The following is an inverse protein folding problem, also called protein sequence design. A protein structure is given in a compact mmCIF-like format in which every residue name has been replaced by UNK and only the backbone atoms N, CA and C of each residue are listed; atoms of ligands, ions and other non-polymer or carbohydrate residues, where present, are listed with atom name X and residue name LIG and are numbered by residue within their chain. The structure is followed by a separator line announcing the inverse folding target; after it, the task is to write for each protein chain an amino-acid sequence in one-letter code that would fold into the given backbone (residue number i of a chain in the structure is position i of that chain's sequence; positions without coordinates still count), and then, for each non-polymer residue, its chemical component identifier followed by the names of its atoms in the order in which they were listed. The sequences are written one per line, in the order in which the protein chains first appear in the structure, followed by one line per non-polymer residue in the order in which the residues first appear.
data_IF_344912351992
#
_entry.id   IF_344912351992
#
_cell.length_a   1.000
_cell.length_b   1.000
_cell.length_c   1.000
_cell.angle_alpha   90.00
_cell.angle_beta   90.00
_cell.angle_gamma   90.00
#
_symmetry.space_group_name_H-M   'P 1'
#
loop_
_entity.id
_entity.type
_entity.pdbx_description
1 polymer ?
#
# COMPACT_ATOMS: atom_id res chain seq x y z
N UNK A 1 -17.24 32.00 -1.10
CA UNK A 1 -15.60 31.41 -1.16
C UNK A 1 -15.65 30.57 -2.23
N UNK A 2 -14.31 30.34 -3.33
CA UNK A 2 -14.25 29.18 -4.23
C UNK A 2 -13.22 28.42 -3.02
N UNK A 3 -13.70 27.44 -3.64
CA UNK A 3 -12.59 26.26 -3.01
C UNK A 3 -11.36 26.19 -3.69
N UNK A 4 -10.17 27.20 -2.68
CA UNK A 4 -8.88 27.28 -3.52
C UNK A 4 -8.34 25.95 -3.45
N UNK A 5 -8.61 24.56 -2.92
CA UNK A 5 -7.79 23.71 -2.95
C UNK A 5 -9.25 21.98 -2.81
N UNK A 6 -9.21 21.39 -3.51
CA UNK A 6 -10.28 20.40 -3.24
C UNK A 6 -9.23 18.54 -3.33
N UNK A 7 -9.24 17.81 -2.49
CA UNK A 7 -8.67 16.65 -2.41
C UNK A 7 -9.20 15.50 -3.10
N UNK A 8 -8.60 14.68 -3.94
CA UNK A 8 -9.18 13.73 -4.89
C UNK A 8 -8.60 12.36 -4.65
N UNK A 9 -9.25 11.87 -5.01
CA UNK A 9 -9.09 10.01 -4.28
C UNK A 9 -7.83 9.77 -5.30
N UNK A 10 -6.88 9.32 -4.83
CA UNK A 10 -5.58 8.60 -5.60
C UNK A 10 -6.33 7.52 -6.29
N UNK A 11 -5.91 7.35 -7.68
CA UNK A 11 -5.89 6.14 -8.68
C UNK A 11 -4.64 6.07 -9.13
N UNK A 12 -4.37 5.25 -8.92
CA UNK A 12 -3.09 5.11 -9.55
C UNK A 12 -3.30 3.92 -11.30
N UNK A 13 -2.02 4.53 -12.22
CA UNK A 13 -2.06 4.42 -13.68
C UNK A 13 -1.64 2.72 -13.43
N UNK A 14 -2.01 1.91 -14.24
CA UNK A 14 -1.50 0.48 -14.45
C UNK A 14 -0.32 0.21 -15.10
N UNK A 15 0.15 1.11 -16.07
CA UNK A 15 0.07 1.17 -17.51
C UNK A 15 0.78 2.69 -17.76
N UNK A 16 2.19 2.77 -18.19
CA UNK A 16 2.60 3.87 -18.41
C UNK A 16 1.45 4.99 -19.44
N UNK A 17 0.66 4.54 -20.04
CA UNK A 17 -0.29 4.61 -21.17
C UNK A 17 -1.22 5.36 -20.96
N UNK A 18 -1.52 5.52 -19.30
CA UNK A 18 -2.90 5.15 -18.72
C UNK A 18 -3.13 6.98 -17.67
N UNK A 19 -2.04 7.73 -17.75
CA UNK A 19 -2.55 8.58 -17.26
C UNK A 19 -3.62 9.67 -17.10
N UNK A 20 -4.01 9.44 -18.89
CA UNK A 20 -5.35 10.18 -18.54
C UNK A 20 -6.52 9.49 -18.52
N UNK A 21 -6.73 8.44 -18.46
CA UNK A 21 -7.75 7.40 -18.20
C UNK A 21 -7.83 7.63 -16.43
N UNK A 22 -6.77 7.31 -15.98
CA UNK A 22 -6.65 7.58 -14.06
C UNK A 22 -6.88 8.93 -13.71
N UNK A 23 -6.64 9.78 -14.10
CA UNK A 23 -6.82 11.51 -14.01
C UNK A 23 -8.20 11.79 -14.23
N UNK A 24 -9.10 11.03 -14.94
CA UNK A 24 -10.55 11.02 -15.43
C UNK A 24 -11.17 10.12 -14.21
N UNK A 25 -10.41 9.34 -13.41
CA UNK A 25 -11.03 8.34 -12.81
C UNK A 25 -11.13 9.27 -11.15
N UNK A 26 -9.95 10.11 -11.07
CA UNK A 26 -10.06 10.54 -9.78
C UNK A 26 -10.73 11.53 -9.35
N UNK A 27 -10.68 12.64 -11.06
CA UNK A 27 -12.52 13.71 -10.95
C UNK A 27 -13.43 13.09 -11.11
N UNK A 28 -13.59 11.58 -11.48
CA UNK A 28 -14.70 11.43 -11.42
C UNK A 28 -15.40 10.57 -10.43
N UNK A 29 -14.00 10.28 -9.34
CA UNK A 29 -14.45 9.68 -7.91
C UNK A 29 -14.35 11.03 -6.63
N UNK A 30 -13.71 12.02 -6.97
CA UNK A 30 -14.24 13.62 -6.36
C UNK A 30 -15.95 13.96 -6.20
N UNK A 31 -16.24 13.60 -7.56
CA UNK A 31 -17.69 13.89 -7.40
C UNK A 31 -19.04 12.85 -7.19
N UNK A 32 -18.18 11.62 -6.54
CA UNK A 32 -18.41 10.62 -6.30
C UNK A 32 -19.20 9.36 -7.40
N UNK A 33 -18.37 9.01 -8.72
CA UNK A 33 -18.60 8.21 -9.26
C UNK A 33 -17.56 7.46 -9.28
N UNK A 34 -17.52 6.25 -8.76
CA UNK A 34 -16.38 5.15 -8.94
C UNK A 34 -16.39 4.50 -9.81
N UNK A 35 -15.43 4.37 -10.98
CA UNK A 35 -15.51 3.05 -11.80
C UNK A 35 -13.99 2.61 -11.87
N UNK A 36 -14.15 1.34 -12.66
CA UNK A 36 -13.06 0.87 -12.60
C UNK A 36 -12.13 1.49 -13.86
N UNK A 37 -10.64 1.18 -13.80
CA UNK A 37 -9.53 1.97 -14.60
C UNK A 37 -9.95 1.28 -16.19
N UNK A 38 -10.44 0.04 -16.20
CA UNK A 38 -10.27 -0.59 -17.57
C UNK A 38 -11.19 0.41 -18.08
N UNK A 39 -12.51 0.53 -17.57
CA UNK A 39 -13.69 0.97 -18.55
C UNK A 39 -13.37 2.17 -18.81
N UNK A 40 -12.51 3.21 -17.87
CA UNK A 40 -12.30 4.40 -18.44
C UNK A 40 -11.06 4.45 -19.67
N UNK A 41 -10.09 3.03 -19.42
CA UNK A 41 -9.54 3.08 -20.99
C UNK A 41 -10.34 2.77 -21.86
N UNK A 42 -11.25 1.91 -21.79
CA UNK A 42 -11.86 2.00 -23.20
C UNK A 42 -12.47 2.98 -23.87
N UNK A 43 -13.22 3.95 -23.30
CA UNK A 43 -13.71 4.77 -23.12
C UNK A 43 -12.74 6.01 -23.20
N UNK A 44 -12.06 6.67 -23.13
CA UNK A 44 -10.53 7.19 -23.42
C UNK A 44 -10.11 7.21 -24.73
N UNK A 45 -10.00 5.78 -24.95
CA UNK A 45 -9.31 5.31 -25.81
C UNK A 45 -7.77 5.16 -26.09
N UNK A 46 -7.76 3.99 -24.58
CA UNK A 46 -5.80 4.83 -24.60
C UNK A 46 -5.31 3.65 -25.63
N UNK A 47 -4.70 3.64 -26.22
CA UNK A 47 -3.63 2.59 -27.22
C UNK A 47 -2.45 2.74 -26.16
N UNK A 48 -1.27 2.16 -27.29
CA UNK A 48 -0.65 2.08 -26.82
C UNK A 48 0.87 3.16 -26.59
N UNK A 49 0.06 4.45 -27.66
CA UNK A 49 1.03 5.97 -27.73
C UNK A 49 0.23 6.64 -26.33
N UNK A 50 -0.95 6.21 -25.93
CA UNK A 50 -1.57 6.91 -25.05
C UNK A 50 -2.56 7.27 -25.05
N UNK A 51 -3.37 8.09 -24.35
CA UNK A 51 -4.55 9.11 -24.93
C UNK A 51 -4.37 10.37 -24.74
N UNK A 52 -5.49 11.04 -25.78
CA UNK A 52 -5.51 12.83 -26.06
C UNK A 52 -6.17 13.79 -25.17
N UNK A 53 -5.68 14.51 -24.93
CA UNK A 53 -6.55 15.81 -24.34
C UNK A 53 -8.28 15.02 -24.80
N UNK A 54 -8.61 15.34 -26.61
CA UNK A 54 -9.96 15.57 -26.88
C UNK A 54 -10.76 14.42 -26.20
N UNK A 55 -9.83 13.03 -26.38
CA UNK A 55 -10.94 11.61 -25.88
C UNK A 55 -11.35 11.72 -24.16
N UNK A 56 -10.24 12.52 -23.22
CA UNK A 56 -10.58 12.44 -22.19
C UNK A 56 -12.08 13.27 -22.09
N UNK A 57 -11.82 14.88 -22.53
CA UNK A 57 -12.94 15.27 -21.99
C UNK A 57 -14.54 14.41 -22.71
N UNK A 58 -14.48 13.90 -24.36
CA UNK A 58 -15.31 12.97 -24.73
C UNK A 58 -16.19 12.20 -23.83
N UNK A 59 -14.98 11.11 -23.28
CA UNK A 59 -15.47 10.54 -22.44
C UNK A 59 -16.26 11.08 -21.16
N UNK A 60 -15.81 12.28 -20.37
CA UNK A 60 -15.98 12.93 -19.12
C UNK A 60 -17.63 13.56 -19.63
N UNK A 61 -17.84 13.44 -20.87
CA UNK A 61 -18.75 14.45 -21.78
C UNK A 61 -20.04 12.96 -21.11
N UNK A 62 -19.31 11.88 -21.96
CA UNK A 62 -20.91 10.57 -22.00
C UNK A 62 -21.07 10.62 -20.73
N UNK A 63 -20.30 10.53 -19.72
CA UNK A 63 -20.55 10.08 -17.80
C UNK A 63 -21.61 11.52 -17.59
N UNK A 64 -21.68 12.39 -18.18
CA UNK A 64 -22.59 13.25 -17.81
C UNK A 64 -21.72 14.36 -16.91
N UNK A 65 -20.05 14.45 -16.99
CA UNK A 65 -19.71 16.16 -17.04
C UNK A 65 -19.61 16.83 -17.72
N UNK A 66 -19.90 17.92 -17.78
CA UNK A 66 -19.66 19.12 -18.57
C UNK A 66 -17.78 19.51 -18.87
N UNK A 67 -17.33 19.48 -19.67
CA UNK A 67 -15.93 18.94 -19.67
C UNK A 67 -15.38 20.24 -20.87
N UNK A 68 -14.19 20.94 -20.30
CA UNK A 68 -14.05 22.15 -21.24
C UNK A 68 -12.19 22.11 -21.25
N UNK A 69 -11.73 22.29 -22.40
CA UNK A 69 -10.25 21.83 -22.19
C UNK A 69 -9.99 23.69 -23.16
N UNK A 70 -8.66 24.55 -21.87
CA UNK A 70 -8.58 25.69 -21.91
C UNK A 70 -6.85 25.43 -22.34
N UNK A 71 -6.02 26.38 -22.96
CA UNK A 71 -4.82 26.73 -22.79
C UNK A 71 -4.69 28.27 -22.01
N UNK A 72 -3.65 27.85 -20.61
CA UNK A 72 -3.58 29.02 -19.74
C UNK A 72 -2.49 29.18 -18.92
N UNK A 73 -1.83 30.27 -18.98
CA UNK A 73 -0.25 31.03 -17.86
C UNK A 73 -0.85 30.31 -16.78
N UNK A 74 0.24 29.60 -15.99
CA UNK A 74 -0.10 30.18 -14.74
C UNK A 74 -0.51 30.57 -13.79
N UNK A 75 -0.43 31.80 -13.72
CA UNK A 75 -1.31 32.92 -13.50
C UNK A 75 -3.14 32.51 -13.08
N UNK A 76 -3.21 32.45 -14.75
CA UNK A 76 -4.30 31.40 -14.97
C UNK A 76 -4.97 29.94 -14.51
N UNK A 77 -3.80 29.08 -14.29
CA UNK A 77 -4.29 28.12 -13.67
C UNK A 77 -4.42 28.18 -12.11
N UNK A 78 -4.09 29.23 -11.43
CA UNK A 78 -4.03 29.56 -9.87
C UNK A 78 -5.28 29.86 -9.54
N UNK A 79 -6.15 30.70 -10.81
CA UNK A 79 -7.43 31.00 -10.62
C UNK A 79 -8.14 29.97 -11.01
N UNK A 80 -8.22 29.11 -11.86
CA UNK A 80 -8.90 28.21 -12.01
C UNK A 80 -9.59 27.22 -10.70
N UNK A 81 -10.93 26.93 -11.01
CA UNK A 81 -11.73 26.18 -10.03
C UNK A 81 -11.13 24.52 -9.60
N UNK A 82 -10.34 23.89 -8.54
CA UNK A 82 -9.70 22.53 -8.54
C UNK A 82 -10.92 21.41 -8.02
N UNK A 83 -10.93 20.98 -8.66
CA UNK A 83 -9.85 20.06 -9.32
C UNK A 83 -10.34 20.15 -10.59
N UNK A 84 -8.86 19.72 -11.80
CA UNK A 84 -9.10 20.10 -13.14
C UNK A 84 -7.71 18.88 -13.50
N UNK A 85 -8.07 18.50 -14.51
CA UNK A 85 -6.68 18.20 -15.22
C UNK A 85 -5.48 18.92 -15.87
N UNK A 86 -4.65 18.26 -15.70
CA UNK A 86 -3.33 19.42 -16.43
C UNK A 86 -2.41 18.85 -17.30
N UNK A 87 -2.00 18.86 -17.98
CA UNK A 87 -1.08 18.39 -19.06
C UNK A 87 0.54 18.47 -18.20
N UNK A 88 1.53 18.16 -18.17
CA UNK A 88 2.78 17.73 -17.42
C UNK A 88 3.58 17.36 -18.28
N UNK A 89 4.49 18.00 -18.28
CA UNK A 89 6.15 16.91 -19.00
C UNK A 89 5.71 16.87 -20.55
N UNK A 90 5.11 17.88 -21.39
CA UNK A 90 4.86 17.29 -22.88
C UNK A 90 4.04 15.92 -23.05
N UNK A 91 4.27 14.84 -22.14
CA UNK A 91 3.36 13.30 -22.18
C UNK A 91 2.89 12.99 -21.06
N UNK A 92 2.64 13.78 -19.96
CA UNK A 92 1.67 13.00 -18.67
C UNK A 92 0.41 14.35 -18.76
N UNK A 93 -0.79 13.47 -17.58
CA UNK A 93 -1.60 13.97 -17.68
C UNK A 93 -1.71 13.67 -15.69
N UNK A 94 -1.79 15.43 -15.33
CA UNK A 94 -1.97 15.05 -13.71
C UNK A 94 -3.42 15.57 -13.14
N UNK A 95 -3.85 15.27 -11.90
CA UNK A 95 -4.89 15.97 -11.41
C UNK A 95 -4.56 17.06 -10.29
N UNK A 96 -4.72 19.02 -11.11
CA UNK A 96 -4.52 19.83 -9.93
C UNK A 96 -5.61 19.64 -9.23
N UNK A 97 -4.79 19.60 -7.87
CA UNK A 97 -6.02 19.79 -6.28
C UNK A 97 -5.82 21.57 -6.12
N UNK A 98 -4.84 22.42 -6.70
CA UNK A 98 -5.03 23.85 -6.11
C UNK A 98 -4.02 24.21 -5.26
N UNK A 99 -4.09 25.42 -4.46
CA UNK A 99 -2.95 25.85 -3.66
C UNK A 99 -3.35 26.09 -2.13
N UNK A 100 -2.77 25.58 -1.56
CA UNK A 100 -2.80 25.58 -0.08
C UNK A 100 -1.33 26.32 1.09
N UNK A 101 -1.60 27.41 1.30
CA UNK A 101 -0.98 28.37 1.66
C UNK A 101 0.56 28.50 0.78
N UNK A 102 1.59 28.43 0.71
CA UNK A 102 2.77 28.97 -0.25
C UNK A 102 2.71 27.36 -1.34
N UNK A 103 2.31 26.70 -1.21
CA UNK A 103 2.18 25.08 -1.78
C UNK A 103 1.20 24.84 -2.56
N UNK A 104 1.56 24.68 -4.05
CA UNK A 104 0.89 23.94 -4.74
C UNK A 104 0.45 21.82 -4.52
N UNK A 105 -0.72 21.83 -4.84
CA UNK A 105 -0.92 20.37 -4.69
C UNK A 105 -1.51 19.56 -6.71
N UNK A 106 -0.96 18.84 -6.49
CA UNK A 106 -1.31 17.74 -7.36
C UNK A 106 -1.48 16.56 -6.83
N UNK A 107 -2.50 15.68 -7.71
CA UNK A 107 -2.23 14.27 -7.75
C UNK A 107 -2.03 13.49 -8.79
N UNK A 108 -0.84 13.23 -8.77
CA UNK A 108 -0.36 12.41 -9.99
C UNK A 108 -0.58 10.77 -10.05
N UNK A 109 -0.99 10.49 -11.09
CA UNK A 109 -1.62 8.82 -11.31
C UNK A 109 -0.08 8.04 -11.17
N UNK A 110 1.32 8.13 -11.70
CA UNK A 110 1.79 7.57 -11.63
C UNK A 110 2.75 7.62 -10.19
N UNK A 111 2.47 8.56 -9.20
CA UNK A 111 3.55 9.04 -8.45
C UNK A 111 2.66 9.32 -7.06
N UNK A 112 1.33 9.14 -7.00
CA UNK A 112 0.42 10.11 -6.20
C UNK A 112 0.33 11.22 -6.08
N UNK A 113 -0.23 11.43 -4.39
CA UNK A 113 -0.15 13.08 -4.48
C UNK A 113 1.41 13.58 -4.08
N UNK A 114 1.27 14.71 -4.78
CA UNK A 114 2.48 15.33 -4.17
C UNK A 114 2.12 16.73 -3.98
N UNK A 115 3.25 17.11 -3.28
CA UNK A 115 3.24 18.68 -2.99
C UNK A 115 4.12 20.11 -3.64
N UNK A 116 4.26 20.53 -4.00
CA UNK A 116 5.50 21.20 -4.98
C UNK A 116 5.55 22.75 -4.80
N UNK A 117 6.44 23.43 -5.03
CA UNK A 117 6.84 25.31 -5.63
C UNK A 117 5.92 25.51 -6.71
N UNK A 118 5.67 26.31 -6.66
CA UNK A 118 5.01 27.21 -7.97
C UNK A 118 6.02 27.37 -9.11
N UNK A 119 7.72 27.07 -8.91
CA UNK A 119 8.25 27.31 -9.58
C UNK A 119 8.46 25.97 -10.39
N UNK A 120 8.46 24.77 -9.62
CA UNK A 120 8.29 23.64 -10.12
C UNK A 120 7.24 23.14 -10.65
N UNK A 121 6.09 23.66 -10.38
CA UNK A 121 4.88 24.03 -11.46
C UNK A 121 4.98 24.52 -12.87
N UNK A 122 5.84 25.65 -12.79
CA UNK A 122 5.80 26.80 -13.61
C UNK A 122 6.59 25.75 -15.32
N UNK A 123 8.02 25.33 -14.56
CA UNK A 123 8.43 24.47 -15.35
C UNK A 123 8.05 23.29 -16.73
N UNK A 124 7.04 22.40 -15.38
CA UNK A 124 6.08 21.40 -15.66
C UNK A 124 5.13 21.66 -16.47
N UNK A 125 4.37 22.43 -16.54
CA UNK A 125 3.23 22.65 -16.89
C UNK A 125 2.89 23.56 -18.21
N UNK A 126 2.34 22.08 -19.27
CA UNK A 126 2.44 22.69 -20.50
C UNK A 126 1.17 23.94 -21.08
N UNK A 127 0.46 24.27 -20.52
CA UNK A 127 -0.72 25.17 -20.49
C UNK A 127 -1.86 24.91 -20.92
N UNK A 128 -1.90 23.26 -20.84
CA UNK A 128 -3.16 22.71 -20.97
C UNK A 128 -4.04 22.33 -19.80
N UNK A 129 -5.35 22.56 -19.65
CA UNK A 129 -6.04 22.89 -18.73
C UNK A 129 -7.71 22.34 -19.11
N UNK A 130 -7.53 20.74 -18.98
CA UNK A 130 -9.52 20.26 -18.51
C UNK A 130 -10.00 20.55 -17.21
N UNK A 131 -11.06 21.12 -17.53
CA UNK A 131 -11.97 21.65 -16.56
C UNK A 131 -13.07 20.82 -16.51
N UNK A 132 -13.77 20.17 -15.17
CA UNK A 132 -14.91 19.40 -15.41
C UNK A 132 -15.87 19.85 -14.28
N UNK A 133 -17.27 19.80 -14.99
CA UNK A 133 -18.27 20.07 -13.95
C UNK A 133 -19.48 19.34 -14.19
N UNK A 134 -20.17 18.76 -12.97
CA UNK A 134 -21.56 18.09 -12.70
C UNK A 134 -22.87 18.52 -13.39
N UNK A 135 -23.37 17.91 -14.47
CA UNK A 135 -24.15 18.11 -15.17
C UNK A 135 -25.73 17.12 -14.17
N UNK A 136 -26.98 17.47 -14.37
CA UNK A 136 -28.27 16.58 -14.15
C UNK A 136 -27.80 15.24 -14.55
N UNK A 137 -27.24 15.16 -15.44
CA UNK A 137 -27.27 13.44 -16.29
C UNK A 137 -26.13 12.78 -15.41
N UNK A 138 -25.64 13.43 -14.45
CA UNK A 138 -24.28 12.64 -13.82
C UNK A 138 -24.59 11.31 -12.31
N UNK A 139 -24.51 10.69 -12.53
CA UNK A 139 -25.07 9.49 -11.65
C UNK A 139 -24.04 8.92 -10.97
N UNK A 140 -23.96 9.41 -9.09
CA UNK A 140 -22.92 8.55 -8.40
C UNK A 140 -23.37 7.48 -7.59
N UNK A 141 -21.79 6.96 -7.84
CA UNK A 141 -21.71 4.88 -8.16
C UNK A 141 -21.12 5.14 -6.95
N UNK A 142 -21.20 4.36 -5.91
CA UNK A 142 -20.59 3.78 -4.56
C UNK A 142 -19.32 2.23 -5.12
N UNK A 143 -18.62 2.50 -4.90
CA UNK A 143 -17.58 1.31 -5.05
C UNK A 143 -17.49 0.77 -3.61
N UNK A 144 -18.28 -0.36 -3.49
CA UNK A 144 -18.12 -1.20 -1.79
C UNK A 144 -16.65 -1.99 -1.87
N UNK A 145 -15.60 -1.67 -2.17
CA UNK A 145 -14.42 -2.80 -2.51
C UNK A 145 -13.61 -2.58 -1.31
N UNK A 146 -14.05 -3.24 -0.80
CA UNK A 146 -12.43 -3.25 0.83
C UNK A 146 -11.39 -3.51 1.03
N UNK A 147 -10.24 -3.31 0.98
CA UNK A 147 -8.93 -4.24 0.94
C UNK A 147 -9.15 -5.25 1.96
N UNK A 148 -10.62 -5.09 2.97
CA UNK A 148 -10.62 -6.48 3.91
C UNK A 148 -11.47 -7.70 2.86
N UNK A 149 -12.13 -7.04 2.41
CA UNK A 149 -12.92 -8.31 1.36
C UNK A 149 -12.44 -9.03 0.10
N UNK A 150 -10.89 -7.65 0.00
CA UNK A 150 -9.94 -8.42 -0.98
C UNK A 150 -9.14 -9.68 -0.06
N UNK A 151 -8.71 -9.48 0.78
CA UNK A 151 -7.85 -9.88 1.81
C UNK A 151 -8.26 -11.40 2.04
N UNK A 152 -9.52 -11.52 2.65
CA UNK A 152 -10.75 -12.40 3.17
C UNK A 152 -10.54 -13.14 2.30
N UNK A 153 -11.12 -12.92 0.42
CA UNK A 153 -11.13 -13.45 -0.53
C UNK A 153 -10.06 -14.59 -0.87
N UNK A 154 -8.36 -14.21 -0.64
CA UNK A 154 -7.69 -14.80 -0.85
C UNK A 154 -7.00 -15.47 0.21
N UNK A 155 -7.49 -15.71 1.22
CA UNK A 155 -7.33 -16.76 2.79
C UNK A 155 -8.61 -17.56 2.72
N UNK A 156 -9.52 -17.40 1.88
CA UNK A 156 -10.44 -18.11 1.86
C UNK A 156 -10.01 -19.86 1.56
N UNK A 157 -10.05 -21.03 2.22
CA UNK A 157 -9.43 -21.99 2.09
C UNK A 157 -8.40 -22.17 2.90
N UNK A 158 -7.73 -21.63 3.31
CA UNK A 158 -6.15 -21.68 4.06
C UNK A 158 -6.44 -21.54 5.98
N UNK A 159 -7.38 -21.24 5.75
CA UNK A 159 -7.39 -21.04 7.94
C UNK A 159 -7.02 -22.03 8.03
N UNK A 160 -6.98 -23.48 8.28
CA UNK A 160 -6.55 -24.50 8.76
C UNK A 160 -4.72 -24.37 9.33
N UNK A 161 -4.19 -23.63 8.63
CA UNK A 161 -2.33 -23.36 8.22
C UNK A 161 -2.55 -22.00 8.86
N UNK A 162 -3.27 -21.17 8.06
CA UNK A 162 -3.08 -19.75 9.59
C UNK A 162 -3.56 -20.15 10.80
N UNK A 163 -4.60 -20.88 11.29
CA UNK A 163 -4.45 -21.41 12.41
C UNK A 163 -3.35 -22.45 13.05
N UNK A 164 -2.89 -23.01 12.21
CA UNK A 164 -1.39 -23.66 12.88
C UNK A 164 -0.30 -22.83 12.88
N UNK A 165 -0.20 -21.74 12.45
CA UNK A 165 0.83 -20.62 12.37
C UNK A 165 0.53 -20.21 13.61
N UNK A 166 -0.75 -19.60 13.71
CA UNK A 166 -1.05 -18.57 15.49
C UNK A 166 -0.51 -19.36 16.27
N UNK A 167 -1.16 -21.09 16.44
CA UNK A 167 -0.79 -22.22 17.58
C UNK A 167 0.54 -21.85 18.04
N UNK A 168 1.37 -22.34 16.52
CA UNK A 168 3.25 -22.40 17.07
C UNK A 168 3.63 -21.34 17.61
N UNK A 169 3.16 -19.81 17.11
CA UNK A 169 3.88 -18.34 17.08
C UNK A 169 3.22 -18.44 18.88
N UNK A 170 1.80 -18.88 19.18
CA UNK A 170 1.65 -18.49 20.34
C UNK A 170 2.24 -19.89 21.95
N UNK A 171 2.89 -21.23 21.19
CA UNK A 171 3.69 -21.89 21.72
C UNK A 171 5.21 -21.16 21.77
N UNK A 172 5.98 -20.33 20.77
CA UNK A 172 7.05 -19.87 21.21
C UNK A 172 7.14 -18.86 21.83
N UNK A 173 5.97 -17.81 22.60
CA UNK A 173 5.86 -17.42 23.56
C UNK A 173 6.51 -17.56 24.69
N UNK A 174 6.19 -19.10 25.23
CA UNK A 174 6.46 -19.85 26.41
C UNK A 174 8.06 -20.15 26.65
N UNK A 175 9.38 -20.43 25.40
CA UNK A 175 10.36 -20.47 25.62
C UNK A 175 11.01 -18.56 25.95
N UNK A 176 10.51 -17.87 25.00
CA UNK A 176 10.49 -16.44 24.93
C UNK A 176 10.02 -16.02 26.76
N UNK A 177 9.73 -16.57 26.88
CA UNK A 177 9.43 -15.79 28.79
C UNK A 177 10.61 -16.34 29.42
N UNK A 178 10.72 -17.76 29.31
CA UNK A 178 11.80 -18.77 30.07
C UNK A 178 13.48 -18.66 29.83
N UNK A 179 13.54 -17.63 28.81
CA UNK A 179 15.00 -17.47 28.40
C UNK A 179 15.58 -16.40 29.40
N UNK A 180 14.91 -14.68 29.64
CA UNK A 180 15.13 -14.12 30.54
C UNK A 180 14.80 -14.93 32.22
N UNK A 181 13.75 -15.69 32.52
CA UNK A 181 14.16 -15.95 33.72
C UNK A 181 15.31 -16.78 33.98
N UNK A 182 15.83 -17.42 33.02
CA UNK A 182 16.89 -18.29 32.78
C UNK A 182 18.28 -17.61 33.27
N UNK A 183 18.29 -16.31 33.06
CA UNK A 183 19.24 -15.12 32.98
C UNK A 183 19.49 -14.69 34.01
N UNK A 184 18.27 -14.54 34.91
CA UNK A 184 17.87 -13.87 36.21
C UNK A 184 18.64 -14.95 37.19
N UNK A 185 17.92 -16.19 36.77
CA UNK A 185 18.29 -17.63 37.70
C UNK A 185 19.98 -17.19 37.43
N UNK A 186 20.74 -17.27 36.47
CA UNK A 186 21.89 -17.78 36.27
C UNK A 186 22.65 -16.19 37.54
N UNK A 187 22.36 -15.42 36.98
CA UNK A 187 23.14 -14.56 38.34
C UNK A 187 22.58 -13.99 39.23
N UNK A 188 21.69 -14.24 39.78
CA UNK A 188 21.36 -14.03 40.99
C UNK A 188 21.65 -15.95 42.06
N UNK A 189 21.24 -16.82 41.91
CA UNK A 189 21.74 -18.00 42.12
C UNK A 189 22.59 -18.63 41.98
N UNK A 190 23.16 -18.72 40.96
CA UNK A 190 24.57 -19.32 40.28
C UNK A 190 25.83 -18.65 40.69
N UNK A 191 25.58 -17.31 40.03
CA UNK A 191 26.85 -16.64 39.87
C UNK A 191 27.45 -15.85 41.27
N UNK A 192 25.83 -14.94 41.74
CA UNK A 192 26.15 -14.55 42.83
C UNK A 192 25.83 -15.11 44.32
N UNK A 193 25.13 -15.99 44.32
CA UNK A 193 24.47 -17.26 45.37
C UNK A 193 25.66 -18.45 45.45
N UNK A 194 26.30 -18.80 44.43
CA UNK A 194 27.77 -19.03 44.23
C UNK A 194 26.91 -20.99 45.00
N UNK A 195 25.90 -21.27 44.20
CA UNK A 195 25.10 -22.94 43.80
C UNK A 195 25.34 -23.73 42.68
N UNK A 196 27.19 -23.51 42.59
CA UNK A 196 27.58 -24.17 41.85
C UNK A 196 26.43 -26.09 41.24
N UNK A 197 26.23 -26.22 42.29
CA UNK A 197 25.61 -27.85 42.23
C UNK A 197 24.64 -27.96 41.11
N UNK A 198 24.31 -26.54 41.07
CA UNK A 198 23.18 -26.45 40.13
C UNK A 198 22.98 -26.69 38.93
N UNK A 199 24.22 -26.14 38.40
CA UNK A 199 24.85 -25.91 37.42
C UNK A 199 24.36 -27.14 35.89
N UNK A 200 24.58 -28.11 35.95
CA UNK A 200 24.38 -29.35 35.63
C UNK A 200 22.78 -29.03 35.34
N UNK A 201 22.04 -29.27 36.24
CA UNK A 201 20.33 -29.53 35.87
C UNK A 201 19.98 -27.88 35.43
N UNK A 202 20.70 -26.77 35.18
CA UNK A 202 20.45 -25.40 34.91
C UNK A 202 20.93 -25.82 33.57
N UNK A 203 21.85 -26.57 32.79
CA UNK A 203 22.15 -25.84 31.48
C UNK A 203 21.38 -27.04 31.01
N UNK A 204 21.39 -28.43 31.27
CA UNK A 204 20.34 -29.33 31.05
C UNK A 204 18.90 -28.72 30.58
N UNK A 205 17.88 -28.08 31.39
CA UNK A 205 17.23 -27.20 30.91
C UNK A 205 17.06 -26.41 29.70
N UNK A 206 18.22 -25.43 30.40
CA UNK A 206 18.54 -24.21 29.06
C UNK A 206 18.44 -25.09 27.79
N UNK A 207 19.27 -26.03 27.93
CA UNK A 207 19.63 -26.78 26.43
C UNK A 207 18.54 -27.20 25.80
N UNK A 208 17.53 -27.92 26.98
CA UNK A 208 16.27 -28.63 26.14
C UNK A 208 15.26 -27.26 25.49
N UNK A 209 15.05 -25.91 26.62
CA UNK A 209 14.26 -24.90 25.92
C UNK A 209 15.00 -24.26 24.43
N UNK A 210 16.13 -24.26 24.41
CA UNK A 210 16.80 -23.96 22.99
C UNK A 210 16.49 -24.55 21.81
N UNK A 211 16.72 -25.93 22.46
CA UNK A 211 16.37 -27.11 21.19
C UNK A 211 14.77 -27.13 20.87
N UNK A 212 14.21 -26.97 21.76
CA UNK A 212 12.73 -26.90 21.41
C UNK A 212 11.61 -25.94 20.67
N UNK A 213 12.81 -24.60 21.39
CA UNK A 213 12.53 -23.20 20.34
C UNK A 213 12.76 -23.33 18.91
N UNK A 214 14.39 -23.77 19.14
CA UNK A 214 14.76 -23.88 17.76
C UNK A 214 13.99 -24.76 16.89
N UNK A 215 13.25 -26.08 17.40
CA UNK A 215 12.28 -27.29 16.56
C UNK A 215 10.93 -26.01 15.88
N UNK A 216 10.62 -25.41 17.28
CA UNK A 216 9.50 -25.14 16.54
C UNK A 216 9.47 -23.90 15.78
N UNK A 217 10.58 -22.86 15.55
CA UNK A 217 10.76 -22.22 14.85
C UNK A 217 10.73 -22.77 13.29
N UNK A 218 11.82 -23.35 13.16
CA UNK A 218 11.97 -24.60 11.83
C UNK A 218 10.52 -24.83 11.63
N UNK A 219 9.48 -25.32 12.14
CA UNK A 219 8.53 -26.20 11.61
C UNK A 219 7.77 -24.52 11.39
N UNK A 220 7.79 -23.71 11.82
CA UNK A 220 7.06 -22.24 11.96
C UNK A 220 7.18 -21.87 10.28
N UNK A 221 8.51 -22.19 10.42
CA UNK A 221 9.61 -21.28 9.05
C UNK A 221 8.81 -22.63 7.74
N UNK A 222 9.05 -23.47 7.80
CA UNK A 222 8.16 -24.95 6.31
C UNK A 222 6.85 -24.47 6.51
N UNK A 223 6.20 -24.25 7.61
CA UNK A 223 4.27 -24.05 7.34
C UNK A 223 4.46 -22.85 6.71
N UNK A 224 5.19 -21.97 6.82
CA UNK A 224 5.16 -20.51 6.59
C UNK A 224 5.27 -20.45 5.16
N UNK A 225 6.49 -21.57 4.48
CA UNK A 225 6.87 -21.12 2.98
C UNK A 225 5.60 -22.46 2.30
N UNK A 226 5.67 -22.94 3.01
CA UNK A 226 4.66 -23.95 2.29
C UNK A 226 2.88 -23.11 1.98
N UNK A 227 2.73 -22.14 3.15
CA UNK A 227 1.61 -21.27 2.91
C UNK A 227 1.53 -20.53 2.05
N UNK A 228 2.81 -19.60 1.70
CA UNK A 228 3.44 -18.40 0.64
C UNK A 228 3.40 -19.39 -0.90
N UNK A 229 3.77 -20.75 -1.21
CA UNK A 229 3.93 -21.50 -2.24
C UNK A 229 2.87 -21.68 -2.63
N UNK A 230 1.53 -22.28 -1.70
CA UNK A 230 0.31 -22.68 -2.09
C UNK A 230 -0.47 -21.28 -2.59
N UNK A 231 -0.38 -20.32 -2.19
CA UNK A 231 -0.93 -18.95 -2.37
C UNK A 231 -0.27 -18.37 -3.59
N UNK A 232 1.01 -18.17 -4.03
CA UNK A 232 1.26 -18.16 -4.85
C UNK A 232 0.98 -19.04 -6.49
N UNK A 233 0.46 -20.06 -6.43
CA UNK A 233 0.46 -20.81 -7.31
C UNK A 233 -1.04 -20.93 -7.26
N UNK A 234 -1.80 -21.03 -6.48
CA UNK A 234 -3.50 -20.62 -6.60
C UNK A 234 -3.35 -19.08 -7.55
N UNK A 235 -2.76 -18.30 -6.98
CA UNK A 235 -3.25 -17.17 -7.46
C UNK A 235 -2.65 -17.07 -9.04
N UNK A 236 -1.46 -17.02 -9.40
CA UNK A 236 -0.76 -17.73 -10.86
C UNK A 236 -1.43 -18.33 -11.60
N UNK A 237 -2.33 -19.32 -11.14
CA UNK A 237 -3.10 -20.17 -11.81
C UNK A 237 -4.11 -18.92 -12.11
N UNK A 238 -5.48 -18.63 -10.91
CA UNK A 238 -6.49 -17.82 -11.05
C UNK A 238 -5.96 -16.49 -12.55
N UNK A 239 -4.91 -16.09 -12.36
CA UNK A 239 -4.43 -15.12 -12.88
C UNK A 239 -4.79 -15.76 -14.31
N UNK A 240 -3.68 -16.43 -14.87
CA UNK A 240 -3.55 -16.94 -16.06
C UNK A 240 -4.76 -17.41 -16.84
N UNK A 241 -5.42 -18.28 -15.61
CA UNK A 241 -6.95 -18.95 -16.66
C UNK A 241 -7.61 -17.46 -16.59
N UNK A 242 -7.84 -16.41 -16.08
CA UNK A 242 -7.97 -15.48 -16.56
C UNK A 242 -7.86 -14.48 -17.78
N UNK A 243 -6.44 -14.49 -17.57
CA UNK A 243 -6.07 -13.84 -18.87
C UNK A 243 -6.09 -14.45 -20.27
N UNK A 244 -5.93 -16.01 -20.02
CA UNK A 244 -6.23 -16.34 -21.55
C UNK A 244 -7.47 -16.46 -21.71
N UNK A 245 -8.64 -16.22 -20.96
CA UNK A 245 -10.16 -16.00 -21.85
C UNK A 245 -10.56 -14.66 -22.02
N UNK A 246 -9.78 -13.35 -21.96
CA UNK A 246 -9.44 -12.64 -22.29
C UNK A 246 -9.53 -12.19 -23.91
N UNK A 247 -10.11 -11.21 -24.90
CA UNK A 247 -10.54 -11.13 -26.32
C UNK A 247 -9.04 -10.72 -26.51
N UNK A 248 -8.66 -10.81 -28.06
CA UNK A 248 -7.68 -10.37 -28.97
C UNK A 248 -7.16 -8.65 -28.70
N UNK A 249 -8.12 -8.04 -28.32
CA UNK A 249 -8.25 -6.67 -28.67
C UNK A 249 -7.74 -6.76 -27.50
N UNK A 250 -7.51 -7.25 -26.03
CA UNK A 250 -7.04 -6.79 -24.78
C UNK A 250 -5.33 -6.33 -25.16
N UNK A 251 -4.68 -8.12 -25.86
CA UNK A 251 -3.44 -8.08 -26.06
C UNK A 251 -2.85 -6.87 -27.17
N UNK A 252 -3.81 -6.43 -28.27
CA UNK A 252 -3.07 -5.58 -28.89
C UNK A 252 -3.18 -4.30 -28.70
N UNK A 253 -3.77 -3.93 -27.17
CA UNK A 253 -3.66 -2.74 -26.69
C UNK A 253 -2.25 -2.63 -25.50
N UNK A 254 -1.57 -3.40 -25.47
CA UNK A 254 -0.67 -3.92 -24.31
C UNK A 254 1.02 -4.46 -25.03
N UNK A 255 1.67 -3.74 -24.11
CA UNK A 255 2.97 -4.53 -24.21
C UNK A 255 3.19 -5.89 -23.55
N UNK A 256 3.83 -7.14 -24.12
CA UNK A 256 4.27 -8.39 -23.66
C UNK A 256 4.99 -8.09 -22.16
N UNK A 257 5.92 -6.91 -21.92
CA UNK A 257 6.30 -6.65 -21.08
C UNK A 257 5.57 -6.49 -19.63
N UNK A 258 4.53 -5.71 -19.54
CA UNK A 258 3.59 -5.37 -18.81
C UNK A 258 2.97 -6.23 -18.36
N UNK A 259 2.46 -7.04 -19.12
CA UNK A 259 1.77 -8.35 -19.12
C UNK A 259 2.33 -9.45 -18.29
N UNK A 260 3.63 -9.90 -18.50
CA UNK A 260 4.71 -10.18 -17.60
C UNK A 260 5.00 -10.06 -16.30
N UNK A 261 5.32 -8.51 -16.22
CA UNK A 261 4.82 -8.07 -14.79
C UNK A 261 4.04 -7.81 -14.45
N UNK A 262 2.70 -8.04 -14.91
CA UNK A 262 1.58 -8.06 -13.73
C UNK A 262 1.49 -9.71 -13.70
N UNK A 263 2.01 -10.67 -13.98
CA UNK A 263 2.07 -12.24 -13.35
C UNK A 263 3.11 -11.93 -11.92
N UNK A 264 3.99 -11.30 -11.92
CA UNK A 264 5.56 -11.09 -11.12
C UNK A 264 4.49 -10.57 -9.96
N UNK A 265 3.77 -9.15 -10.11
CA UNK A 265 3.27 -8.63 -8.84
C UNK A 265 2.56 -8.86 -8.36
N UNK A 266 1.50 -9.92 -9.07
CA UNK A 266 0.82 -10.88 -8.38
C UNK A 266 1.49 -11.73 -7.24
N UNK A 267 2.17 -12.13 -8.09
CA UNK A 267 2.80 -12.97 -7.36
C UNK A 267 3.66 -12.87 -5.84
N UNK A 268 4.17 -11.41 -6.12
CA UNK A 268 4.39 -10.35 -4.68
C UNK A 268 3.60 -10.30 -3.88
N UNK A 269 2.26 -9.93 -4.47
CA UNK A 269 1.09 -10.06 -3.17
C UNK A 269 0.97 -11.01 -2.86
N UNK A 270 0.72 -12.17 -3.14
CA UNK A 270 0.55 -13.66 -3.11
C UNK A 270 1.91 -13.90 -1.73
N UNK A 271 2.69 -13.19 -1.76
CA UNK A 271 3.98 -13.94 -0.78
C UNK A 271 3.95 -12.93 0.46
N UNK A 272 3.57 -11.59 0.16
CA UNK A 272 3.48 -10.36 0.82
C UNK A 272 2.42 -11.15 1.89
N UNK A 273 1.34 -11.44 1.37
CA UNK A 273 -0.36 -11.58 2.02
C UNK A 273 0.21 -12.80 3.10
N UNK A 274 0.56 -13.53 2.60
CA UNK A 274 1.08 -14.78 3.41
C UNK A 274 2.21 -15.16 3.89
N UNK A 275 3.34 -14.20 4.02
CA UNK A 275 4.44 -14.12 4.52
C UNK A 275 4.43 -12.41 5.81
N UNK A 276 4.80 -11.43 4.83
CA UNK A 276 4.59 -10.12 6.12
C UNK A 276 3.81 -10.03 6.63
N UNK A 277 1.96 -9.82 5.71
CA UNK A 277 1.18 -9.60 6.93
C UNK A 277 0.51 -10.59 7.76
N UNK A 278 0.67 -12.08 7.45
CA UNK A 278 0.76 -13.03 8.43
C UNK A 278 1.89 -13.14 9.99
N UNK A 279 2.92 -12.89 9.56
CA UNK A 279 3.64 -12.57 10.51
C UNK A 279 3.41 -11.04 11.13
N UNK A 280 3.52 -10.19 10.69
CA UNK A 280 3.29 -9.05 11.17
C UNK A 280 2.12 -9.25 12.18
N UNK A 281 0.72 -10.08 12.00
CA UNK A 281 -0.46 -9.88 12.94
C UNK A 281 0.03 -11.03 14.00
N UNK A 282 0.97 -12.32 13.62
CA UNK A 282 1.36 -13.00 15.01
C UNK A 282 2.35 -12.08 15.55
N UNK A 283 2.78 -11.12 15.03
CA UNK A 283 3.27 -10.68 16.30
C UNK A 283 3.27 -9.30 17.06
N UNK A 284 1.81 -8.74 16.45
CA UNK A 284 1.17 -8.01 16.61
C UNK A 284 0.60 -8.68 18.12
N UNK A 285 -0.09 -10.23 17.46
CA UNK A 285 -0.81 -11.03 18.80
C UNK A 285 -0.08 -11.22 20.10
N UNK A 286 1.29 -11.63 20.01
CA UNK A 286 2.56 -11.91 21.29
C UNK A 286 3.25 -10.97 21.09
N UNK A 287 3.21 -9.56 20.74
CA UNK A 287 3.38 -8.49 21.64
C UNK A 287 1.98 -8.41 22.30
N UNK A 288 0.81 -7.52 22.49
CA UNK A 288 0.07 -7.99 22.51
C UNK A 288 -0.03 -8.68 24.39
N UNK A 289 0.10 -9.96 24.40
CA UNK A 289 0.46 -10.74 24.92
C UNK A 289 1.93 -10.41 26.14
N UNK A 290 2.83 -10.35 25.53
CA UNK A 290 3.79 -9.22 26.57
C UNK A 290 3.58 -8.27 26.92
N UNK A 291 2.77 -7.06 26.35
CA UNK A 291 2.13 -5.82 26.69
C UNK A 291 1.42 -6.29 28.26
N UNK A 292 0.63 -7.38 27.91
CA UNK A 292 0.12 -7.21 29.49
C UNK A 292 0.74 -8.34 30.50
N UNK A 293 1.58 -8.88 30.40
CA UNK A 293 2.27 -9.78 31.10
C UNK A 293 3.39 -8.15 31.91
N UNK A 294 3.96 -7.27 31.15
CA UNK A 294 4.71 -6.33 31.77
C UNK A 294 3.76 -5.37 32.25
N UNK A 295 2.55 -5.21 31.77
CA UNK A 295 1.74 -4.69 33.09
C UNK A 295 1.55 -5.00 34.30
N UNK A 296 1.39 -6.11 34.62
CA UNK A 296 1.18 -6.94 35.59
C UNK A 296 2.82 -6.80 36.54
N UNK A 297 4.20 -7.16 35.63
CA UNK A 297 5.00 -6.46 36.78
C UNK A 297 5.58 -5.19 36.82
N UNK A 298 5.33 -4.17 36.36
CA UNK A 298 5.73 -2.67 36.31
C UNK A 298 4.90 -1.85 35.28
N UNK A 299 3.66 -1.48 35.72
CA UNK A 299 3.19 -0.50 34.84
C UNK A 299 4.08 0.75 34.70
N UNK A 300 4.78 0.90 35.73
CA UNK A 300 5.88 2.56 35.28
C UNK A 300 6.76 2.06 33.78
N UNK A 301 7.81 0.79 33.85
CA UNK A 301 8.75 0.56 32.91
C UNK A 301 7.76 0.71 31.78
N UNK A 302 6.81 -0.43 31.82
CA UNK A 302 5.84 -1.01 30.42
C UNK A 302 5.60 0.56 29.74
N UNK A 303 5.00 1.67 30.62
CA UNK A 303 4.67 2.94 30.17
C UNK A 303 5.66 3.65 29.43
N UNK A 304 7.43 3.80 29.70
CA UNK A 304 8.31 4.08 29.31
C UNK A 304 8.59 3.21 27.84
N UNK A 305 8.08 2.15 28.22
CA UNK A 305 8.27 0.99 26.81
C UNK A 305 7.43 1.63 25.68
N UNK A 306 6.36 1.81 26.06
CA UNK A 306 5.23 2.31 24.93
C UNK A 306 5.68 3.84 24.47
N UNK A 307 6.09 4.60 25.71
CA UNK A 307 6.44 5.98 25.04
C UNK A 307 7.24 5.48 23.85
N UNK A 308 8.91 4.97 23.90
CA UNK A 308 9.60 4.88 23.25
C UNK A 308 9.17 4.17 21.83
N UNK A 309 8.12 3.15 21.89
CA UNK A 309 7.75 2.58 20.32
C UNK A 309 7.09 3.85 19.83
N UNK A 310 6.04 4.74 20.49
CA UNK A 310 5.32 5.94 19.96
C UNK A 310 5.92 6.54 19.31
N UNK A 311 7.69 7.08 19.98
CA UNK A 311 8.77 7.78 19.31
C UNK A 311 9.14 7.26 18.33
N UNK A 312 9.68 6.03 18.13
CA UNK A 312 9.85 5.43 17.17
C UNK A 312 8.92 5.33 16.01
N UNK A 313 7.63 5.40 16.06
CA UNK A 313 6.85 5.07 14.86
C UNK A 313 7.16 6.85 14.51
N UNK A 314 7.24 7.51 15.80
CA UNK A 314 6.93 8.76 14.74
C UNK A 314 8.13 9.47 13.86
N UNK A 315 9.31 8.77 14.23
CA UNK A 315 10.99 8.78 13.52
C UNK A 315 10.33 8.55 12.22
N UNK A 316 10.18 6.87 12.10
CA UNK A 316 9.65 5.91 10.76
C UNK A 316 8.65 7.27 10.13
N UNK A 317 7.69 7.83 10.53
CA UNK A 317 6.55 8.11 9.65
C UNK A 317 7.16 9.64 9.08
N UNK A 318 8.04 10.03 9.95
CA UNK A 318 8.39 11.68 9.49
C UNK A 318 9.68 11.32 8.66
N UNK A 319 10.50 10.33 8.70
CA UNK A 319 11.52 10.12 7.80
C UNK A 319 10.98 9.56 6.35
N UNK A 320 10.07 8.60 6.38
CA UNK A 320 9.40 7.69 5.39
C UNK A 320 9.24 8.81 4.41
N UNK A 321 8.40 9.94 4.66
CA UNK A 321 8.03 11.01 4.31
C UNK A 321 8.88 11.85 3.16
N UNK A 322 10.21 11.99 3.78
CA UNK A 322 11.13 12.69 3.30
C UNK A 322 11.73 11.86 2.22
N UNK A 323 12.07 10.08 2.37
CA UNK A 323 12.52 9.25 2.05
C UNK A 323 11.41 9.00 0.24
N UNK A 324 10.22 9.66 0.73
CA UNK A 324 9.64 8.95 -0.39
C UNK A 324 9.36 10.44 -1.15
N UNK A 325 9.14 11.57 -1.00
CA UNK A 325 9.71 12.31 -1.77
C UNK A 325 10.87 12.65 -2.83
N UNK A 326 11.77 12.27 -1.85
CA UNK A 326 13.63 12.32 -2.11
C UNK A 326 13.56 11.82 -3.72
N UNK A 327 12.76 10.43 -3.45
CA UNK A 327 12.97 9.02 -4.51
C UNK A 327 11.77 8.98 -5.72
N UNK A 328 11.05 9.95 -4.88
CA UNK A 328 10.17 10.75 -6.63
C UNK A 328 11.11 12.06 -7.30
N UNK A 329 11.68 12.29 -6.36
CA UNK A 329 12.62 13.68 -7.65
C UNK A 329 13.67 12.96 -8.30
N UNK A 330 14.33 11.97 -7.60
CA UNK A 330 15.55 11.33 -8.05
C UNK A 330 14.64 10.28 -9.89
N UNK A 331 13.48 9.89 -9.48
CA UNK A 331 13.19 9.10 -10.92
C UNK A 331 12.39 10.44 -12.14
N UNK A 332 12.44 11.66 -11.77
CA UNK A 332 12.60 12.39 -12.81
C UNK A 332 13.43 13.40 -13.66
N UNK A 333 14.41 13.12 -13.28
CA UNK A 333 15.99 13.06 -13.81
C UNK A 333 16.79 12.05 -14.44
#
# INVERSE_FOLDING_TARGET
MEKKYAKTPTVYQMEATECGAASLSMIMGYYGRHMALEQLRIETGVSRDGCNAKNILRAARKFGLEAKGYRKSLDNLLKCKPPCIIHWNFNHFVVWEGVKGKFAYINDPAMGRRKLTLEEIDDCFTGIVLTFEITEKFEKIRQKRTLLSFVKRRLKGQYTSIFALVAIGLCLVFPGLVIPVFSQVFIDDILLGGNTKWITAFLTIMCFTVLFQALLTFYRGILLEKLQNKMALISAHEFLSHLFRLPMSFFDQRYSGDLAERVENNNNVSTFLAGDLGETVLNIIVAMFYLILLLTYSPLLTLIGIASVVFNLFIVKFSSTSIANDTMKMQQD
#
